data_IF_611844528917
#
_entry.id   IF_611844528917
#
_cell.length_a   1.000
_cell.length_b   1.000
_cell.length_c   1.000
_cell.angle_alpha   90.00
_cell.angle_beta   90.00
_cell.angle_gamma   90.00
#
_symmetry.space_group_name_H-M   'P 1'
#
loop_
_entity.id
_entity.type
_entity.pdbx_description
1 polymer ?
2 non-polymer ?
3 non-polymer ?
4 water ?
#
# COMPACT_ATOMS: atom_id res chain seq x y z
N UNK A 20 14.90 -6.28 2.76
CA UNK A 20 14.03 -5.24 2.12
C UNK A 20 14.26 -3.83 2.72
N UNK A 21 15.32 -3.16 2.25
CA UNK A 21 15.65 -1.85 2.75
C UNK A 21 15.83 -0.78 1.68
N UNK A 22 15.90 -1.08 0.39
CA UNK A 22 15.88 -0.01 -0.60
C UNK A 22 14.71 -0.16 -1.55
N UNK A 23 14.34 0.95 -2.15
CA UNK A 23 13.22 0.98 -3.09
C UNK A 23 13.77 1.26 -4.47
N UNK A 24 13.35 0.44 -5.42
CA UNK A 24 13.69 0.60 -6.80
C UNK A 24 12.43 0.87 -7.60
N UNK A 25 12.58 1.48 -8.77
CA UNK A 25 11.52 1.58 -9.74
C UNK A 25 11.04 0.20 -10.13
N UNK A 26 9.74 -0.02 -9.98
CA UNK A 26 9.15 -1.30 -10.27
C UNK A 26 9.28 -1.68 -11.76
N UNK A 27 9.23 -0.68 -12.63
CA UNK A 27 9.27 -0.92 -14.07
C UNK A 27 10.64 -1.26 -14.63
N UNK A 28 11.70 -0.68 -14.07
CA UNK A 28 13.03 -0.91 -14.63
C UNK A 28 14.13 -1.27 -13.63
N UNK A 29 13.92 -1.06 -12.34
CA UNK A 29 14.95 -1.37 -11.33
C UNK A 29 15.88 -0.23 -10.91
N UNK A 30 15.70 0.95 -11.48
CA UNK A 30 16.45 2.12 -11.03
C UNK A 30 16.35 2.29 -9.52
N UNK A 31 17.48 2.51 -8.85
CA UNK A 31 17.48 2.81 -7.41
C UNK A 31 16.88 4.19 -7.13
N UNK A 32 15.93 4.25 -6.20
CA UNK A 32 15.19 5.49 -5.97
C UNK A 32 15.30 6.03 -4.54
N UNK A 33 15.03 5.18 -3.54
CA UNK A 33 15.09 5.62 -2.19
C UNK A 33 15.36 4.45 -1.25
N UNK A 34 15.28 4.73 0.05
CA UNK A 34 15.63 3.78 1.09
C UNK A 34 14.59 3.86 2.19
N UNK A 35 14.33 2.72 2.85
CA UNK A 35 13.47 2.69 4.00
C UNK A 35 13.94 3.65 5.11
N UNK A 36 15.25 3.76 5.30
CA UNK A 36 15.83 4.71 6.25
C UNK A 36 15.44 6.16 6.02
N UNK A 37 15.02 6.48 4.79
CA UNK A 37 14.65 7.84 4.43
C UNK A 37 13.15 8.14 4.50
N UNK A 38 12.34 7.21 4.97
CA UNK A 38 10.91 7.46 5.15
C UNK A 38 10.71 8.65 6.09
N UNK A 39 9.70 9.46 5.79
CA UNK A 39 9.43 10.71 6.52
C UNK A 39 7.99 10.71 7.02
N UNK A 40 7.79 10.63 8.34
CA UNK A 40 6.40 10.70 8.81
C UNK A 40 5.76 12.11 8.79
N UNK A 41 5.33 12.59 7.62
CA UNK A 41 4.57 13.86 7.47
C UNK A 41 3.22 13.77 8.15
N UNK A 42 2.94 14.73 9.03
CA UNK A 42 1.67 14.75 9.77
C UNK A 42 1.46 13.52 10.64
N UNK A 43 2.55 12.86 11.06
CA UNK A 43 2.47 11.68 11.91
C UNK A 43 2.52 10.34 11.20
N UNK A 44 2.50 10.34 9.87
CA UNK A 44 2.48 9.07 9.12
C UNK A 44 3.23 9.19 7.81
N UNK A 45 4.06 8.19 7.50
CA UNK A 45 4.74 8.20 6.20
C UNK A 45 3.75 7.89 5.06
N UNK A 46 2.67 7.17 5.35
CA UNK A 46 1.65 6.84 4.34
C UNK A 46 0.46 7.81 4.32
N UNK A 47 0.15 8.30 3.12
CA UNK A 47 -0.99 9.18 2.87
C UNK A 47 -1.75 8.65 1.66
N UNK A 48 -2.99 8.26 1.88
CA UNK A 48 -3.83 7.83 0.76
C UNK A 48 -4.62 9.04 0.26
N UNK A 49 -4.44 9.36 -1.00
CA UNK A 49 -4.94 10.61 -1.56
C UNK A 49 -5.51 10.39 -2.98
N UNK A 50 -6.32 11.35 -3.42
CA UNK A 50 -6.90 11.35 -4.74
C UNK A 50 -6.52 12.60 -5.51
N UNK A 51 -6.36 12.45 -6.81
CA UNK A 51 -6.16 13.57 -7.70
C UNK A 51 -7.48 14.00 -8.34
N UNK A 52 -7.49 15.13 -9.09
CA UNK A 52 -8.77 15.57 -9.67
C UNK A 52 -9.37 14.63 -10.72
N UNK A 53 -8.59 13.70 -11.26
CA UNK A 53 -9.11 12.70 -12.17
C UNK A 53 -9.64 11.48 -11.40
N UNK A 54 -9.63 11.55 -10.08
CA UNK A 54 -10.20 10.53 -9.22
C UNK A 54 -9.34 9.31 -9.02
N UNK A 55 -8.08 9.38 -9.44
CA UNK A 55 -7.16 8.28 -9.18
C UNK A 55 -6.70 8.34 -7.73
N UNK A 56 -6.68 7.17 -7.08
CA UNK A 56 -6.27 7.04 -5.70
C UNK A 56 -4.81 6.65 -5.70
N UNK A 57 -4.03 7.28 -4.84
CA UNK A 57 -2.60 6.98 -4.76
C UNK A 57 -2.30 6.73 -3.30
N UNK A 58 -1.53 5.69 -3.04
CA UNK A 58 -0.96 5.45 -1.73
C UNK A 58 0.44 6.01 -1.80
N UNK A 59 0.62 7.18 -1.18
CA UNK A 59 1.81 7.95 -1.27
C UNK A 59 2.62 7.69 0.00
N UNK A 60 3.89 7.30 -0.18
CA UNK A 60 4.82 7.19 0.92
C UNK A 60 5.75 8.40 0.84
N UNK A 61 5.95 9.08 1.97
CA UNK A 61 6.78 10.28 2.01
C UNK A 61 8.22 9.93 2.39
N UNK A 62 9.16 10.48 1.64
CA UNK A 62 10.57 10.25 1.86
C UNK A 62 11.26 11.62 1.97
N UNK A 63 12.22 11.73 2.87
CA UNK A 63 13.02 12.95 2.99
C UNK A 63 13.92 13.13 1.78
N UNK A 64 14.33 12.02 1.17
CA UNK A 64 15.33 12.03 0.13
C UNK A 64 15.01 10.96 -0.91
N UNK A 65 15.40 11.21 -2.15
CA UNK A 65 15.33 10.21 -3.21
C UNK A 65 16.38 10.54 -4.24
N UNK A 66 16.63 9.59 -5.12
CA UNK A 66 17.59 9.76 -6.17
C UNK A 66 17.07 9.03 -7.41
N UNK A 67 17.72 9.23 -8.54
CA UNK A 67 17.40 8.49 -9.76
C UNK A 67 16.11 8.94 -10.44
N UNK A 68 15.56 10.07 -9.99
CA UNK A 68 14.33 10.62 -10.56
C UNK A 68 14.68 11.73 -11.54
N UNK A 69 13.68 12.18 -12.27
CA UNK A 69 13.81 13.34 -13.11
C UNK A 69 12.58 14.20 -12.83
N UNK A 70 12.79 15.43 -12.37
CA UNK A 70 11.68 16.30 -11.96
C UNK A 70 11.28 17.18 -13.13
N UNK A 71 10.00 17.18 -13.47
CA UNK A 71 9.54 17.83 -14.69
C UNK A 71 8.78 19.11 -14.40
N UNK A 72 9.07 20.14 -15.19
CA UNK A 72 8.36 21.40 -15.12
C UNK A 72 8.72 22.20 -13.89
N UNK A 73 7.96 23.27 -13.67
CA UNK A 73 8.19 24.17 -12.55
C UNK A 73 7.16 23.86 -11.48
N UNK A 74 7.49 24.14 -10.21
CA UNK A 74 6.56 23.82 -9.13
C UNK A 74 5.19 24.49 -9.26
N UNK A 75 4.17 23.82 -8.74
CA UNK A 75 2.81 24.32 -8.72
C UNK A 75 2.18 24.02 -7.35
N UNK A 76 1.46 24.99 -6.80
CA UNK A 76 0.67 24.80 -5.60
C UNK A 76 -0.73 24.21 -5.84
N UNK A 77 -1.19 24.19 -7.09
CA UNK A 77 -2.57 23.76 -7.39
C UNK A 77 -2.88 22.33 -6.95
N UNK A 78 -3.95 22.18 -6.16
CA UNK A 78 -4.42 20.89 -5.66
C UNK A 78 -3.43 20.16 -4.74
N UNK A 79 -2.45 20.86 -4.18
CA UNK A 79 -1.42 20.19 -3.37
C UNK A 79 -2.04 19.45 -2.21
N UNK A 80 -1.63 18.21 -2.03
CA UNK A 80 -2.09 17.40 -0.91
C UNK A 80 -1.46 17.79 0.40
N UNK A 81 -0.39 18.58 0.35
CA UNK A 81 0.36 18.92 1.55
C UNK A 81 0.44 20.42 1.66
N UNK A 82 -0.18 20.94 2.70
CA UNK A 82 -0.37 22.36 2.86
C UNK A 82 0.97 23.11 2.93
N UNK A 83 1.09 24.18 2.14
CA UNK A 83 2.29 25.01 2.10
C UNK A 83 3.33 24.50 1.11
N UNK A 84 3.07 23.36 0.47
CA UNK A 84 4.02 22.81 -0.46
C UNK A 84 3.50 22.89 -1.89
N UNK A 85 4.44 23.16 -2.79
CA UNK A 85 4.26 23.11 -4.22
C UNK A 85 4.91 21.84 -4.76
N UNK A 86 4.31 21.29 -5.82
CA UNK A 86 4.71 20.00 -6.33
C UNK A 86 5.28 20.13 -7.72
N UNK A 87 6.20 19.21 -8.03
CA UNK A 87 6.63 18.95 -9.41
C UNK A 87 6.57 17.46 -9.60
N UNK A 88 6.16 17.03 -10.79
CA UNK A 88 6.09 15.63 -11.15
C UNK A 88 7.48 15.00 -11.14
N UNK A 89 7.57 13.83 -10.52
CA UNK A 89 8.81 13.07 -10.45
C UNK A 89 8.67 11.79 -11.28
N UNK A 90 9.46 11.70 -12.35
CA UNK A 90 9.55 10.48 -13.14
C UNK A 90 10.79 9.69 -12.76
N UNK A 91 10.75 8.39 -13.00
CA UNK A 91 11.94 7.59 -12.99
C UNK A 91 12.89 8.17 -14.03
N UNK A 92 14.13 8.49 -13.63
CA UNK A 92 15.10 9.08 -14.54
C UNK A 92 15.58 8.12 -15.60
N UNK A 93 15.43 6.82 -15.36
CA UNK A 93 15.85 5.83 -16.31
C UNK A 93 14.74 5.53 -17.33
N UNK A 94 13.56 5.13 -16.87
CA UNK A 94 12.50 4.65 -17.76
C UNK A 94 11.35 5.62 -18.01
N UNK A 95 11.27 6.70 -17.24
CA UNK A 95 10.21 7.67 -17.40
C UNK A 95 8.90 7.33 -16.69
N UNK A 96 8.85 6.23 -15.95
CA UNK A 96 7.66 5.87 -15.22
C UNK A 96 7.33 6.97 -14.19
N UNK A 97 6.05 7.30 -14.05
CA UNK A 97 5.65 8.32 -13.09
C UNK A 97 5.67 7.75 -11.68
N UNK A 98 6.64 8.17 -10.88
CA UNK A 98 6.86 7.56 -9.57
C UNK A 98 6.31 8.38 -8.41
N UNK A 99 6.05 9.67 -8.64
CA UNK A 99 5.47 10.51 -7.61
C UNK A 99 5.68 11.99 -7.87
N UNK A 100 5.92 12.71 -6.80
CA UNK A 100 6.10 14.17 -6.84
C UNK A 100 7.20 14.58 -5.87
N UNK A 101 7.92 15.64 -6.23
CA UNK A 101 8.78 16.34 -5.33
C UNK A 101 8.01 17.56 -4.78
N UNK A 102 8.12 17.78 -3.48
CA UNK A 102 7.48 18.88 -2.79
C UNK A 102 8.51 19.89 -2.30
N UNK A 103 8.19 21.16 -2.44
CA UNK A 103 9.09 22.22 -2.01
C UNK A 103 8.31 23.48 -1.65
N UNK A 104 9.03 24.52 -1.24
CA UNK A 104 8.42 25.78 -0.87
C UNK A 104 7.72 25.80 0.48
N UNK A 105 7.78 24.70 1.24
CA UNK A 105 7.16 24.63 2.56
C UNK A 105 8.11 24.85 3.72
N UNK A 106 7.73 24.28 4.86
CA UNK A 106 8.45 24.48 6.12
C UNK A 106 8.57 23.18 6.92
N UNK A 107 9.76 22.87 7.40
CA UNK A 107 10.00 21.77 8.32
C UNK A 107 9.37 20.44 7.88
N UNK A 108 9.87 19.87 6.78
CA UNK A 108 11.03 20.31 6.02
C UNK A 108 10.64 21.21 4.85
N UNK A 109 11.60 21.92 4.29
CA UNK A 109 11.32 22.76 3.13
C UNK A 109 10.90 21.92 1.92
N UNK A 110 11.52 20.74 1.78
CA UNK A 110 11.29 19.83 0.66
C UNK A 110 11.18 18.37 1.13
N UNK A 111 10.51 17.55 0.31
CA UNK A 111 10.45 16.07 0.47
C UNK A 111 9.83 15.43 -0.79
N UNK A 112 9.81 14.10 -0.83
CA UNK A 112 9.25 13.35 -1.95
C UNK A 112 8.03 12.57 -1.51
N UNK A 113 6.99 12.62 -2.31
CA UNK A 113 5.83 11.76 -2.15
C UNK A 113 5.82 10.76 -3.28
N UNK A 114 6.12 9.50 -2.97
CA UNK A 114 6.29 8.48 -4.00
C UNK A 114 5.17 7.47 -3.91
N UNK A 115 4.77 6.96 -5.07
CA UNK A 115 3.65 6.06 -5.17
C UNK A 115 4.12 4.63 -4.85
N UNK A 116 3.62 4.13 -3.74
CA UNK A 116 4.12 2.89 -3.16
C UNK A 116 4.09 1.69 -4.10
N UNK A 117 2.99 1.49 -4.81
CA UNK A 117 2.85 0.33 -5.72
C UNK A 117 3.64 0.50 -7.03
N UNK A 118 4.32 1.63 -7.21
CA UNK A 118 5.23 1.80 -8.34
C UNK A 118 6.71 1.58 -8.00
N UNK A 119 6.95 1.19 -6.75
CA UNK A 119 8.28 0.87 -6.27
C UNK A 119 8.35 -0.60 -5.94
N UNK A 120 9.55 -1.14 -5.99
CA UNK A 120 9.81 -2.50 -5.53
C UNK A 120 10.82 -2.41 -4.40
N UNK A 121 10.53 -3.08 -3.27
CA UNK A 121 11.39 -3.06 -2.10
C UNK A 121 12.25 -4.32 -2.01
N UNK A 122 13.50 -4.15 -1.63
CA UNK A 122 14.41 -5.28 -1.53
C UNK A 122 15.75 -4.96 -0.89
N UNK A 123 16.65 -5.94 -0.89
CA UNK A 123 17.95 -5.73 -0.19
C UNK A 123 18.88 -4.67 -0.84
N UNK A 124 19.70 -4.04 -0.02
CA UNK A 124 20.60 -2.93 -0.46
C UNK A 124 21.76 -3.46 -1.31
N UNK B 21 -14.32 -15.63 -1.23
CA UNK B 21 -13.56 -16.24 -2.35
C UNK B 21 -12.28 -16.92 -1.93
N UNK B 22 -11.78 -17.73 -2.84
CA UNK B 22 -10.60 -18.52 -2.61
C UNK B 22 -9.58 -18.31 -3.73
N UNK B 23 -8.32 -18.61 -3.42
CA UNK B 23 -7.25 -18.50 -4.37
C UNK B 23 -6.79 -19.91 -4.72
N UNK B 24 -6.74 -20.21 -6.01
CA UNK B 24 -6.31 -21.52 -6.49
C UNK B 24 -5.01 -21.35 -7.24
N UNK B 25 -4.21 -22.41 -7.31
CA UNK B 25 -3.06 -22.47 -8.17
C UNK B 25 -3.51 -22.25 -9.60
N UNK B 26 -2.93 -21.25 -10.25
CA UNK B 26 -3.31 -20.90 -11.61
C UNK B 26 -3.00 -22.04 -12.58
N UNK B 27 -1.95 -22.80 -12.30
CA UNK B 27 -1.54 -23.88 -13.18
C UNK B 27 -2.38 -25.14 -13.11
N UNK B 28 -2.83 -25.54 -11.93
CA UNK B 28 -3.60 -26.80 -11.83
C UNK B 28 -4.95 -26.70 -11.12
N UNK B 29 -5.23 -25.58 -10.46
CA UNK B 29 -6.53 -25.39 -9.81
C UNK B 29 -6.58 -25.83 -8.36
N UNK B 30 -5.49 -26.39 -7.84
CA UNK B 30 -5.44 -26.71 -6.42
C UNK B 30 -5.85 -25.51 -5.54
N UNK B 31 -6.75 -25.70 -4.59
CA UNK B 31 -7.08 -24.67 -3.59
C UNK B 31 -5.89 -24.38 -2.67
N UNK B 32 -5.56 -23.10 -2.54
CA UNK B 32 -4.36 -22.70 -1.82
C UNK B 32 -4.63 -21.81 -0.62
N UNK B 33 -5.43 -20.77 -0.80
CA UNK B 33 -5.74 -19.89 0.30
C UNK B 33 -7.07 -19.21 0.08
N UNK B 34 -7.42 -18.30 0.99
CA UNK B 34 -8.74 -17.69 1.01
C UNK B 34 -8.57 -16.20 1.21
N UNK B 35 -9.45 -15.42 0.61
CA UNK B 35 -9.46 -13.98 0.82
C UNK B 35 -9.58 -13.62 2.32
N UNK B 36 -10.34 -14.41 3.08
CA UNK B 36 -10.48 -14.20 4.54
C UNK B 36 -9.14 -14.21 5.28
N UNK B 37 -8.14 -14.85 4.67
CA UNK B 37 -6.83 -15.00 5.28
C UNK B 37 -5.79 -13.96 4.83
N UNK B 38 -6.18 -12.98 4.02
CA UNK B 38 -5.25 -11.93 3.64
C UNK B 38 -4.77 -11.26 4.90
N UNK B 39 -3.48 -10.95 4.91
CA UNK B 39 -2.81 -10.43 6.11
C UNK B 39 -2.09 -9.13 5.77
N UNK B 40 -2.54 -7.98 6.30
CA UNK B 40 -1.84 -6.73 5.98
C UNK B 40 -0.52 -6.53 6.75
N UNK B 41 0.55 -7.24 6.35
CA UNK B 41 1.88 -7.07 6.96
C UNK B 41 2.44 -5.69 6.64
N UNK B 42 2.88 -4.98 7.67
CA UNK B 42 3.39 -3.62 7.53
C UNK B 42 2.38 -2.63 6.95
N UNK B 43 1.09 -2.89 7.16
CA UNK B 43 0.04 -2.01 6.66
C UNK B 43 -0.56 -2.39 5.32
N UNK B 44 -0.02 -3.39 4.63
CA UNK B 44 -0.54 -3.75 3.30
C UNK B 44 -0.42 -5.24 3.03
N UNK B 45 -1.47 -5.85 2.46
CA UNK B 45 -1.35 -7.25 2.06
C UNK B 45 -0.48 -7.42 0.80
N UNK B 46 -0.38 -6.38 -0.03
CA UNK B 46 0.47 -6.41 -1.22
C UNK B 46 1.84 -5.81 -0.99
N UNK B 47 2.86 -6.55 -1.41
CA UNK B 47 4.22 -6.11 -1.34
C UNK B 47 4.89 -6.37 -2.67
N UNK B 48 5.31 -5.32 -3.35
CA UNK B 48 6.14 -5.47 -4.55
C UNK B 48 7.60 -5.48 -4.10
N UNK B 49 8.31 -6.56 -4.43
CA UNK B 49 9.64 -6.80 -3.91
C UNK B 49 10.58 -7.32 -4.99
N UNK B 50 11.88 -7.24 -4.70
CA UNK B 50 12.90 -7.78 -5.59
C UNK B 50 13.92 -8.63 -4.78
N UNK B 51 14.43 -9.69 -5.42
CA UNK B 51 15.43 -10.56 -4.78
C UNK B 51 16.82 -10.14 -5.17
N UNK B 52 17.87 -10.80 -4.62
CA UNK B 52 19.23 -10.38 -4.94
C UNK B 52 19.65 -10.61 -6.39
N UNK B 53 18.92 -11.46 -7.11
CA UNK B 53 19.19 -11.64 -8.53
C UNK B 53 18.49 -10.56 -9.37
N UNK B 54 17.73 -9.68 -8.72
CA UNK B 54 17.02 -8.61 -9.40
C UNK B 54 15.68 -8.97 -10.02
N UNK B 55 15.11 -10.12 -9.67
CA UNK B 55 13.76 -10.47 -10.11
C UNK B 55 12.71 -9.78 -9.23
N UNK B 56 11.69 -9.25 -9.87
CA UNK B 56 10.62 -8.52 -9.18
C UNK B 56 9.37 -9.39 -9.03
N UNK B 57 8.76 -9.40 -7.84
CA UNK B 57 7.57 -10.19 -7.53
C UNK B 57 6.53 -9.31 -6.89
N UNK B 58 5.28 -9.53 -7.24
CA UNK B 58 4.16 -8.92 -6.53
C UNK B 58 3.57 -9.99 -5.58
N UNK B 59 3.84 -9.81 -4.29
CA UNK B 59 3.52 -10.78 -3.24
C UNK B 59 2.29 -10.34 -2.45
N UNK B 60 1.31 -11.23 -2.30
CA UNK B 60 0.18 -11.04 -1.39
C UNK B 60 0.40 -11.90 -0.14
N UNK B 61 0.22 -11.32 1.04
CA UNK B 61 0.46 -12.04 2.30
C UNK B 61 -0.81 -12.67 2.80
N UNK B 62 -0.71 -13.94 3.20
CA UNK B 62 -1.83 -14.69 3.76
C UNK B 62 -1.43 -15.32 5.10
N UNK B 63 -2.34 -15.34 6.07
CA UNK B 63 -2.07 -15.89 7.39
C UNK B 63 -1.86 -17.42 7.38
N UNK B 64 -2.60 -18.08 6.50
CA UNK B 64 -2.58 -19.53 6.32
C UNK B 64 -2.67 -19.82 4.83
N UNK B 65 -2.29 -21.04 4.49
CA UNK B 65 -2.46 -21.60 3.18
C UNK B 65 -2.49 -23.11 3.32
N UNK B 66 -2.90 -23.76 2.24
CA UNK B 66 -2.92 -25.18 2.18
C UNK B 66 -2.52 -25.63 0.79
N UNK B 67 -2.23 -26.90 0.65
CA UNK B 67 -1.96 -27.49 -0.64
C UNK B 67 -0.59 -27.18 -1.19
N UNK B 68 0.28 -26.60 -0.38
CA UNK B 68 1.62 -26.26 -0.82
C UNK B 68 2.63 -27.34 -0.37
N UNK B 69 3.85 -27.25 -0.88
CA UNK B 69 4.94 -28.10 -0.40
C UNK B 69 6.09 -27.17 -0.16
N UNK B 70 6.57 -27.14 1.08
CA UNK B 70 7.63 -26.23 1.46
C UNK B 70 8.97 -26.93 1.31
N UNK B 71 9.91 -26.30 0.62
CA UNK B 71 11.18 -26.95 0.25
C UNK B 71 12.35 -26.39 1.04
N UNK B 72 13.21 -27.28 1.51
CA UNK B 72 14.45 -26.88 2.19
C UNK B 72 14.21 -26.41 3.61
N UNK B 73 15.27 -25.93 4.26
CA UNK B 73 15.19 -25.44 5.63
C UNK B 73 15.13 -23.93 5.60
N UNK B 74 14.52 -23.33 6.65
CA UNK B 74 14.33 -21.89 6.64
C UNK B 74 15.64 -21.13 6.56
N UNK B 75 15.59 -19.96 5.94
CA UNK B 75 16.74 -19.08 5.86
C UNK B 75 16.28 -17.65 6.17
N UNK B 76 17.08 -16.93 6.96
CA UNK B 76 16.87 -15.50 7.19
C UNK B 76 17.49 -14.59 6.13
N UNK B 77 18.34 -15.13 5.27
CA UNK B 77 19.07 -14.34 4.28
C UNK B 77 18.14 -13.60 3.31
N UNK B 78 18.31 -12.28 3.24
CA UNK B 78 17.57 -11.41 2.33
C UNK B 78 16.07 -11.39 2.56
N UNK B 79 15.61 -11.78 3.74
CA UNK B 79 14.17 -11.85 3.99
C UNK B 79 13.53 -10.51 3.77
N UNK B 80 12.42 -10.50 3.04
CA UNK B 80 11.65 -9.28 2.81
C UNK B 80 10.86 -8.85 4.05
N UNK B 81 10.77 -9.71 5.05
CA UNK B 81 10.06 -9.39 6.27
C UNK B 81 10.97 -9.62 7.47
N UNK B 82 11.33 -8.51 8.11
CA UNK B 82 12.30 -8.52 9.20
C UNK B 82 11.84 -9.43 10.35
N UNK B 83 12.75 -10.28 10.82
CA UNK B 83 12.47 -11.21 11.92
C UNK B 83 11.89 -12.53 11.46
N UNK B 84 11.69 -12.68 10.16
CA UNK B 84 11.17 -13.92 9.63
C UNK B 84 12.17 -14.59 8.74
N UNK B 85 12.23 -15.90 8.85
CA UNK B 85 12.98 -16.76 7.95
C UNK B 85 12.01 -17.32 6.90
N UNK B 86 12.50 -17.57 5.70
CA UNK B 86 11.67 -18.04 4.58
C UNK B 86 12.04 -19.44 4.13
N UNK B 87 11.06 -20.13 3.58
CA UNK B 87 11.26 -21.34 2.79
C UNK B 87 10.44 -21.21 1.52
N UNK B 88 10.95 -21.75 0.42
CA UNK B 88 10.24 -21.78 -0.86
C UNK B 88 8.96 -22.64 -0.79
N UNK B 89 7.86 -22.10 -1.31
CA UNK B 89 6.58 -22.78 -1.36
C UNK B 89 6.17 -23.10 -2.78
N UNK B 90 6.09 -24.40 -3.07
CA UNK B 90 5.58 -24.89 -4.33
C UNK B 90 4.14 -25.39 -4.17
N UNK B 91 3.39 -25.36 -5.27
CA UNK B 91 2.09 -26.05 -5.31
C UNK B 91 2.39 -27.51 -5.05
N UNK B 92 1.70 -28.12 -4.08
CA UNK B 92 1.95 -29.51 -3.72
C UNK B 92 1.48 -30.46 -4.80
N UNK B 93 0.55 -30.00 -5.63
CA UNK B 93 -0.04 -30.82 -6.66
C UNK B 93 0.78 -30.77 -7.95
N UNK B 94 1.08 -29.58 -8.45
CA UNK B 94 1.79 -29.45 -9.75
C UNK B 94 3.23 -28.97 -9.69
N UNK B 95 3.71 -28.53 -8.53
CA UNK B 95 5.10 -28.05 -8.38
C UNK B 95 5.33 -26.60 -8.79
N UNK B 96 4.28 -25.89 -9.19
CA UNK B 96 4.43 -24.48 -9.57
C UNK B 96 4.96 -23.66 -8.38
N UNK B 97 5.88 -22.74 -8.62
CA UNK B 97 6.42 -21.92 -7.53
C UNK B 97 5.43 -20.85 -7.17
N UNK B 98 4.79 -20.98 -6.02
CA UNK B 98 3.69 -20.09 -5.69
C UNK B 98 4.10 -18.99 -4.72
N UNK B 99 5.21 -19.14 -4.01
CA UNK B 99 5.68 -18.12 -3.08
C UNK B 99 6.64 -18.63 -2.04
N UNK B 100 6.50 -18.12 -0.81
CA UNK B 100 7.35 -18.47 0.32
C UNK B 100 6.51 -18.56 1.58
N UNK B 101 6.92 -19.45 2.48
CA UNK B 101 6.41 -19.48 3.84
C UNK B 101 7.38 -18.75 4.74
N UNK B 102 6.84 -17.96 5.65
CA UNK B 102 7.62 -17.22 6.63
C UNK B 102 7.38 -17.73 8.05
N UNK B 103 8.45 -17.83 8.84
CA UNK B 103 8.34 -18.35 10.20
C UNK B 103 9.39 -17.73 11.11
N UNK B 104 9.31 -18.11 12.37
CA UNK B 104 10.29 -17.71 13.38
C UNK B 104 10.02 -16.34 13.98
N UNK B 105 9.07 -15.62 13.44
CA UNK B 105 8.82 -14.27 13.90
C UNK B 105 7.88 -14.35 15.10
N UNK B 106 7.38 -13.21 15.56
CA UNK B 106 6.22 -13.19 16.46
C UNK B 106 5.10 -12.37 15.81
N UNK B 107 3.87 -12.70 16.16
CA UNK B 107 2.70 -11.90 15.83
C UNK B 107 2.60 -11.45 14.37
N UNK B 108 2.35 -12.40 13.45
CA UNK B 108 2.13 -13.81 13.68
C UNK B 108 3.41 -14.62 13.53
N UNK B 109 3.43 -15.82 14.08
CA UNK B 109 4.62 -16.66 14.02
C UNK B 109 4.85 -17.16 12.61
N UNK B 110 3.77 -17.43 11.88
CA UNK B 110 3.82 -18.06 10.56
C UNK B 110 2.89 -17.29 9.59
N UNK B 111 3.35 -17.06 8.37
CA UNK B 111 2.49 -16.56 7.30
C UNK B 111 3.09 -16.89 5.94
N UNK B 112 2.32 -16.67 4.89
CA UNK B 112 2.73 -16.95 3.53
C UNK B 112 2.77 -15.69 2.71
N UNK B 113 3.81 -15.56 1.90
CA UNK B 113 3.89 -14.55 0.85
C UNK B 113 3.75 -15.22 -0.49
N UNK B 114 2.60 -15.06 -1.13
CA UNK B 114 2.27 -15.79 -2.36
C UNK B 114 2.27 -14.83 -3.55
N UNK B 115 2.68 -15.34 -4.70
CA UNK B 115 2.82 -14.56 -5.89
C UNK B 115 1.47 -14.44 -6.56
N UNK B 116 0.95 -13.21 -6.55
CA UNK B 116 -0.41 -12.94 -6.96
C UNK B 116 -0.71 -13.46 -8.36
N UNK B 117 0.20 -13.22 -9.30
CA UNK B 117 0.02 -13.62 -10.70
C UNK B 117 0.04 -15.14 -10.94
N UNK B 118 0.39 -15.89 -9.93
CA UNK B 118 0.43 -17.35 -10.02
C UNK B 118 -0.77 -18.02 -9.35
N UNK B 119 -1.71 -17.19 -8.88
CA UNK B 119 -2.96 -17.66 -8.30
C UNK B 119 -4.10 -17.19 -9.16
N UNK B 120 -5.23 -17.91 -9.05
CA UNK B 120 -6.48 -17.51 -9.69
C UNK B 120 -7.54 -17.40 -8.59
N UNK B 121 -8.21 -16.25 -8.52
CA UNK B 121 -9.24 -16.01 -7.52
C UNK B 121 -10.60 -16.38 -8.08
N UNK B 122 -11.42 -17.00 -7.25
CA UNK B 122 -12.75 -17.39 -7.68
C UNK B 122 -13.63 -17.84 -6.53
N UNK B 123 -14.87 -18.21 -6.83
CA UNK B 123 -15.80 -18.58 -5.77
C UNK B 123 -15.40 -19.88 -5.04
N UNK B 124 -15.74 -19.99 -3.76
CA UNK B 124 -15.81 -21.28 -3.08
C UNK B 124 -17.13 -21.93 -3.44
N UNK C 19 -6.77 20.54 -2.44
CA UNK C 19 -6.11 19.22 -2.58
C UNK C 19 -6.70 18.15 -1.69
N UNK C 20 -7.18 18.55 -0.52
CA UNK C 20 -7.84 17.63 0.41
C UNK C 20 -9.18 18.20 0.94
N UNK C 21 -10.07 18.61 0.03
CA UNK C 21 -11.41 19.09 0.39
C UNK C 21 -12.33 17.94 0.80
N UNK C 22 -12.35 16.90 -0.03
CA UNK C 22 -13.30 15.79 0.10
C UNK C 22 -12.66 14.56 0.75
N UNK C 23 -13.42 13.90 1.61
CA UNK C 23 -12.99 12.65 2.24
C UNK C 23 -13.78 11.50 1.61
N UNK C 24 -13.10 10.36 1.40
CA UNK C 24 -13.67 9.20 0.72
C UNK C 24 -13.21 7.90 1.34
N UNK C 25 -13.98 6.84 1.15
CA UNK C 25 -13.56 5.51 1.60
C UNK C 25 -12.21 5.14 0.95
N UNK C 26 -11.27 4.65 1.77
CA UNK C 26 -9.94 4.27 1.30
C UNK C 26 -9.98 3.06 0.38
N UNK C 27 -10.89 2.12 0.63
CA UNK C 27 -10.95 0.87 -0.15
C UNK C 27 -11.56 1.00 -1.53
N UNK C 28 -12.68 1.71 -1.63
CA UNK C 28 -13.40 1.79 -2.89
C UNK C 28 -13.61 3.22 -3.43
N UNK C 29 -13.40 4.25 -2.61
CA UNK C 29 -13.49 5.65 -3.07
C UNK C 29 -14.85 6.35 -2.95
N UNK C 30 -15.85 5.65 -2.42
CA UNK C 30 -17.15 6.25 -2.08
C UNK C 30 -17.02 7.61 -1.39
N UNK C 31 -17.69 8.64 -1.91
CA UNK C 31 -17.72 9.97 -1.27
C UNK C 31 -18.36 9.85 0.10
N UNK C 32 -17.75 10.47 1.12
CA UNK C 32 -18.28 10.41 2.48
C UNK C 32 -18.56 11.80 3.08
N UNK C 33 -17.51 12.61 3.32
CA UNK C 33 -17.71 13.96 3.87
C UNK C 33 -16.86 15.03 3.19
N UNK C 34 -16.77 16.22 3.80
CA UNK C 34 -15.96 17.31 3.24
C UNK C 34 -15.39 18.26 4.28
N UNK C 35 -14.45 19.09 3.83
CA UNK C 35 -13.74 20.03 4.69
C UNK C 35 -14.73 20.98 5.35
N UNK C 36 -15.69 21.49 4.57
CA UNK C 36 -16.75 22.38 5.05
C UNK C 36 -17.54 21.81 6.23
N UNK C 37 -17.73 20.49 6.27
CA UNK C 37 -18.55 19.84 7.30
C UNK C 37 -17.78 19.43 8.57
N UNK C 38 -16.46 19.62 8.59
CA UNK C 38 -15.64 19.30 9.78
C UNK C 38 -16.11 20.06 11.04
N UNK C 39 -15.94 19.46 12.23
CA UNK C 39 -16.37 20.09 13.49
C UNK C 39 -15.18 20.55 14.32
N UNK C 59 -8.93 10.66 14.27
CA UNK C 59 -10.34 10.67 13.88
C UNK C 59 -10.78 12.10 13.54
N UNK C 60 -11.26 12.31 12.31
CA UNK C 60 -11.90 13.59 11.91
C UNK C 60 -13.39 13.58 12.32
N UNK C 61 -13.87 14.69 12.88
CA UNK C 61 -15.30 14.87 13.25
C UNK C 61 -16.06 15.70 12.21
N UNK C 62 -17.21 15.19 11.78
CA UNK C 62 -18.03 15.85 10.76
C UNK C 62 -19.45 15.97 11.28
N UNK C 63 -20.05 17.15 11.11
CA UNK C 63 -21.46 17.36 11.43
C UNK C 63 -22.36 16.59 10.46
N UNK C 64 -21.92 16.49 9.20
CA UNK C 64 -22.69 15.80 8.13
C UNK C 64 -21.81 14.87 7.33
N UNK C 65 -22.44 13.81 6.81
CA UNK C 65 -21.77 12.80 5.96
C UNK C 65 -22.81 12.12 5.06
N UNK C 66 -22.30 11.34 4.11
CA UNK C 66 -23.14 10.57 3.19
C UNK C 66 -22.45 9.26 2.78
N UNK C 67 -23.19 8.41 2.09
CA UNK C 67 -22.60 7.19 1.50
C UNK C 67 -22.24 6.08 2.49
N UNK C 68 -22.63 6.26 3.74
CA UNK C 68 -22.41 5.25 4.77
C UNK C 68 -23.67 4.44 4.95
N UNK C 69 -23.51 3.30 5.63
CA UNK C 69 -24.62 2.51 6.11
C UNK C 69 -24.45 2.33 7.62
N UNK C 70 -25.36 2.89 8.41
CA UNK C 70 -25.29 2.79 9.87
C UNK C 70 -25.92 1.48 10.37
N UNK C 71 -25.18 0.73 11.17
CA UNK C 71 -25.62 -0.59 11.67
C UNK C 71 -26.08 -0.45 13.13
N UNK C 86 -22.36 6.23 19.97
CA UNK C 86 -21.73 5.71 18.77
C UNK C 86 -22.53 4.52 18.23
N UNK C 87 -22.88 4.60 16.94
CA UNK C 87 -23.34 3.43 16.16
C UNK C 87 -22.34 3.22 15.01
N UNK C 88 -22.23 2.00 14.51
CA UNK C 88 -21.16 1.65 13.55
C UNK C 88 -21.49 2.04 12.10
N UNK C 89 -20.59 2.83 11.49
CA UNK C 89 -20.75 3.34 10.14
C UNK C 89 -19.89 2.60 9.11
N UNK C 90 -20.53 1.77 8.28
CA UNK C 90 -19.84 1.07 7.20
C UNK C 90 -19.94 1.87 5.91
N UNK C 91 -18.96 1.72 5.02
CA UNK C 91 -19.05 2.26 3.66
C UNK C 91 -20.20 1.59 2.93
N UNK C 92 -21.17 2.38 2.46
CA UNK C 92 -22.34 1.85 1.74
C UNK C 92 -21.98 1.09 0.46
N UNK C 93 -20.83 1.40 -0.13
CA UNK C 93 -20.45 0.81 -1.43
C UNK C 93 -19.72 -0.52 -1.29
N UNK C 94 -18.71 -0.55 -0.42
CA UNK C 94 -17.90 -1.76 -0.26
C UNK C 94 -18.00 -2.40 1.12
N UNK C 95 -18.71 -1.79 2.07
CA UNK C 95 -18.82 -2.34 3.43
C UNK C 95 -17.65 -2.17 4.39
N UNK C 96 -16.60 -1.44 3.98
CA UNK C 96 -15.44 -1.14 4.86
C UNK C 96 -15.86 -0.33 6.10
N UNK C 97 -15.28 -0.65 7.27
CA UNK C 97 -15.62 0.04 8.53
C UNK C 97 -14.89 1.39 8.64
N UNK C 98 -15.61 2.49 8.37
CA UNK C 98 -14.97 3.81 8.32
C UNK C 98 -14.99 4.62 9.65
N UNK C 99 -15.78 4.18 10.62
CA UNK C 99 -15.91 4.90 11.90
C UNK C 99 -17.27 4.74 12.54
N UNK C 100 -17.81 5.84 13.08
CA UNK C 100 -19.02 5.81 13.92
C UNK C 100 -19.92 7.06 13.83
N UNK C 101 -21.22 6.87 14.02
CA UNK C 101 -22.20 7.97 14.09
C UNK C 101 -22.63 8.20 15.54
N UNK C 102 -22.29 9.36 16.08
CA UNK C 102 -22.67 9.73 17.45
C UNK C 102 -24.06 10.37 17.46
N UNK C 103 -25.03 9.73 18.11
CA UNK C 103 -26.41 10.19 18.16
C UNK C 103 -26.85 10.44 19.59
N UNK C 110 -25.35 15.76 17.69
CA UNK C 110 -25.03 14.49 17.03
C UNK C 110 -24.07 14.72 15.83
N UNK C 111 -23.18 13.75 15.57
CA UNK C 111 -22.10 13.92 14.60
C UNK C 111 -21.48 12.59 14.13
N UNK C 112 -20.57 12.68 13.15
CA UNK C 112 -19.84 11.52 12.62
C UNK C 112 -18.37 11.56 13.07
N UNK C 113 -17.88 10.42 13.55
CA UNK C 113 -16.47 10.27 13.95
C UNK C 113 -15.83 9.20 13.08
N UNK C 114 -15.08 9.62 12.07
CA UNK C 114 -14.58 8.72 11.05
C UNK C 114 -13.08 8.40 11.20
N UNK C 115 -12.78 7.09 11.23
CA UNK C 115 -11.39 6.59 11.37
C UNK C 115 -10.55 7.12 10.21
N UNK C 116 -9.56 7.95 10.53
CA UNK C 116 -8.74 8.60 9.51
C UNK C 116 -7.95 7.60 8.66
N UNK C 117 -7.61 6.43 9.24
CA UNK C 117 -6.89 5.38 8.51
C UNK C 117 -7.75 4.55 7.54
N UNK C 118 -9.06 4.80 7.54
CA UNK C 118 -9.97 4.19 6.58
C UNK C 118 -10.43 5.18 5.51
N UNK C 119 -9.85 6.37 5.54
CA UNK C 119 -10.25 7.43 4.63
C UNK C 119 -9.07 7.90 3.79
N UNK C 120 -9.43 8.60 2.72
CA UNK C 120 -8.49 9.24 1.80
C UNK C 120 -9.03 10.60 1.36
N UNK C 121 -8.13 11.51 0.96
CA UNK C 121 -8.53 12.89 0.67
C UNK C 121 -8.23 13.37 -0.74
N UNK C 122 -9.17 14.14 -1.28
CA UNK C 122 -9.03 14.73 -2.60
C UNK C 122 -9.65 16.12 -2.72
N UNK C 123 -9.56 16.73 -3.91
CA UNK C 123 -10.18 18.02 -4.20
C UNK C 123 -11.72 17.93 -4.31
N UNK C 124 -12.36 19.08 -4.57
CA UNK C 124 -13.82 19.22 -4.49
C UNK C 124 -14.59 18.33 -5.47
X LIG D 1 12.07 3.12 -14.04
X LIG E 1 -3.78 16.10 -6.93
X LIG E 1 -2.61 16.39 -6.73
X LIG E 1 -2.12 16.89 -5.59
X LIG E 1 -1.51 16.23 -7.75
X LIG E 1 -1.51 17.40 -8.74
X LIG E 1 -2.79 17.59 -9.53
X LIG E 1 -1.64 14.94 -8.54
X LIG E 1 -0.28 16.29 -6.83
X LIG E 1 -0.86 16.77 -5.51
X LIG E 1 -0.20 17.01 -4.49
X LIG F 1 -0.71 -26.37 -8.93
X LIG G 1 14.93 -12.20 -1.76
X LIG G 1 14.20 -12.90 -1.07
X LIG G 1 13.52 -12.47 0.01
X LIG G 1 13.90 -14.35 -1.37
X LIG G 1 15.11 -15.21 -1.01
X LIG G 1 16.36 -15.06 -1.86
X LIG G 1 13.54 -14.56 -2.82
X LIG G 1 12.73 -14.60 -0.38
X LIG G 1 12.70 -13.32 0.46
X LIG G 1 12.03 -13.15 1.46
X LIG H 1 -15.85 1.71 0.38
#
# INVERSE_FOLDING_TARGET
>A
AMPLDAGGQNSTQMVLAPGASIFRCRQCGQTISRRDWLLPMGGDHEHVVFNPAGMIFRVWCFSLAQGLRLIGAPSGEFSWFKGYDWTIALCGQCGSHLGWHYEGGSQPQTFFGLIKDRLAEGPAD
>B
AMPLDAGGQNSTQMVLAPGASIFRCRQCGQTISRRDWLLPMGGDHEHVVFNPAGMIFRVWCFSLAQGLRLIGAPSGEFSWFKGYDWTIALCGQCGSHLGWHYEGGSQPQTFFGLIKDRLAEGPAD
>C
AMPLDAGGQNSTQMVLAPGASIFRCRQCGQTISRRDWLLPMGGDHEHVVFNPAGMIFRVWCFSLAQGLRLIGAPSGEFSWFKGYDWTIALCGQCGSHLGWHYEGGSQPQTFFGLIKDRLAEGPAD
>D hetero
1 ZN ZN
>E hetero
1 9V2 O1 C4 N C1 C3 C7 C5 C2 C6 O2
>F hetero
1 ZN ZN
>G hetero
1 9V2 O1 C4 N C1 C3 C7 C5 C2 C6 O2
>H hetero
1 ZN ZN
#
